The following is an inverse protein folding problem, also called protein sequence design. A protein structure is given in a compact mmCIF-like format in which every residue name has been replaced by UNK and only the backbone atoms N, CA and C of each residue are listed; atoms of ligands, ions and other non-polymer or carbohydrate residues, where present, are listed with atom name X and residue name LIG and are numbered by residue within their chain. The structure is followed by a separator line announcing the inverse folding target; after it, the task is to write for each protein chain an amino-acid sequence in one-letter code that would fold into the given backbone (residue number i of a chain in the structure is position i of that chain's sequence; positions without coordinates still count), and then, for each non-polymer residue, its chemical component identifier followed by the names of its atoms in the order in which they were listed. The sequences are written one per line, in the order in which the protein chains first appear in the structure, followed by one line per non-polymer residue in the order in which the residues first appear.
data_IF_244517864104
#
_entry.id   IF_244517864104
#
_cell.length_a   1.000
_cell.length_b   1.000
_cell.length_c   1.000
_cell.angle_alpha   90.00
_cell.angle_beta   90.00
_cell.angle_gamma   90.00
#
_symmetry.space_group_name_H-M   'P 1'
#
loop_
_entity.id
_entity.type
_entity.pdbx_description
1 polymer ?
#
# COMPACT_ATOMS: atom_id res chain seq x y z
N UNK A 1 -6.31 16.68 11.66
CA UNK A 1 -5.47 17.22 11.17
C UNK A 1 -4.01 16.41 11.46
N UNK A 2 -3.97 16.18 12.67
CA UNK A 2 -2.58 14.85 13.34
C UNK A 2 -2.89 13.93 12.77
N UNK A 3 -3.94 13.42 12.37
CA UNK A 3 -4.10 11.71 12.50
C UNK A 3 -3.58 11.28 10.76
N UNK A 4 -4.35 12.74 9.75
CA UNK A 4 -3.76 12.19 8.47
C UNK A 4 -1.94 12.30 8.34
N UNK A 5 -1.26 12.85 9.33
CA UNK A 5 0.27 13.48 9.06
C UNK A 5 0.42 12.14 9.95
N UNK A 6 -0.01 11.70 10.87
CA UNK A 6 0.32 10.46 11.59
C UNK A 6 0.14 9.31 10.79
N UNK A 7 -1.09 9.01 10.08
CA UNK A 7 -1.11 7.96 8.85
C UNK A 7 -0.24 8.18 8.09
N UNK A 8 0.37 9.07 7.20
CA UNK A 8 1.06 9.48 6.03
C UNK A 8 2.57 9.10 6.83
N UNK A 9 2.71 9.36 7.69
CA UNK A 9 4.05 9.21 8.58
C UNK A 9 4.37 7.94 8.75
N UNK A 10 3.08 7.16 9.21
CA UNK A 10 3.55 5.57 9.87
C UNK A 10 3.61 5.06 8.14
N UNK A 11 3.12 5.07 7.03
CA UNK A 11 2.93 4.59 6.00
C UNK A 11 4.38 4.78 5.56
N UNK A 12 5.16 5.85 5.43
CA UNK A 12 6.51 6.53 5.39
C UNK A 12 6.91 5.45 5.75
N UNK A 13 7.20 4.92 6.78
CA UNK A 13 7.97 3.72 8.02
C UNK A 13 8.18 3.12 7.61
N UNK A 14 6.75 2.05 6.99
CA UNK A 14 6.64 0.98 6.80
C UNK A 14 7.12 0.68 5.44
N UNK A 15 7.09 2.09 4.45
CA UNK A 15 7.56 1.94 3.04
C UNK A 15 8.93 1.84 3.54
N UNK A 16 9.93 2.65 4.16
CA UNK A 16 11.23 2.98 4.47
C UNK A 16 11.37 1.35 4.88
N UNK A 17 11.07 0.37 5.86
CA UNK A 17 11.36 -0.45 6.66
C UNK A 17 11.11 -1.63 5.05
N UNK A 18 10.43 -1.59 4.39
CA UNK A 18 10.10 -2.54 3.23
C UNK A 18 11.26 -2.23 2.31
N UNK A 19 11.63 -1.34 2.29
CA UNK A 19 12.26 -1.23 0.76
C UNK A 19 14.35 -1.37 1.33
N UNK A 20 14.33 -1.08 2.62
CA UNK A 20 15.30 -0.73 3.65
C UNK A 20 15.68 -2.18 3.97
N UNK A 21 14.81 -3.00 4.36
CA UNK A 21 15.30 -3.98 5.04
C UNK A 21 15.10 -5.47 4.06
N UNK A 22 14.18 -5.03 3.00
CA UNK A 22 14.17 -6.67 2.10
C UNK A 22 13.87 -5.84 0.73
N UNK A 23 15.13 -5.10 0.07
CA UNK A 23 15.13 -4.37 -1.20
C UNK A 23 14.59 -5.69 -2.55
N UNK A 24 15.14 -7.07 -1.89
CA UNK A 24 14.89 -7.71 -2.98
C UNK A 24 13.18 -8.12 -3.12
N UNK A 25 12.48 -8.06 -2.40
CA UNK A 25 11.22 -8.34 -2.65
C UNK A 25 10.29 -7.33 -3.27
N UNK A 26 10.51 -5.95 -2.66
CA UNK A 26 10.54 -5.29 -3.21
C UNK A 26 10.38 -4.73 -4.94
N UNK A 27 12.02 -5.00 -5.70
CA UNK A 27 12.04 -5.45 -7.03
C UNK A 27 11.23 -6.34 -7.67
N UNK A 28 11.02 -7.87 -7.23
CA UNK A 28 10.42 -8.72 -7.26
C UNK A 28 8.67 -8.48 -7.74
N UNK A 29 7.83 -7.71 -6.67
CA UNK A 29 7.10 -6.63 -6.90
C UNK A 29 6.71 -6.01 -7.61
N UNK A 30 7.87 -4.75 -8.03
CA UNK A 30 7.65 -4.07 -9.01
C UNK A 30 7.82 -5.04 -10.46
N UNK A 31 8.84 -5.83 -10.64
CA UNK A 31 8.51 -6.55 -11.39
C UNK A 31 7.72 -7.08 -11.92
N UNK A 32 6.86 -7.96 -10.97
CA UNK A 32 5.31 -8.89 -11.00
C UNK A 32 4.33 -7.95 -11.43
N UNK A 33 4.66 -7.25 -10.93
CA UNK A 33 3.14 -5.50 -11.15
C UNK A 33 2.97 -5.19 -12.89
N UNK A 34 4.40 -5.35 -13.48
CA UNK A 34 5.12 -4.74 -14.91
C UNK A 34 4.55 -6.10 -15.81
N UNK A 35 4.33 -7.08 -15.45
CA UNK A 35 3.98 -8.56 -16.29
C UNK A 35 2.58 -8.05 -16.13
N UNK A 36 2.04 -7.56 -15.40
CA UNK A 36 0.52 -7.95 -15.29
C UNK A 36 -0.67 -7.07 -16.29
N UNK A 37 -1.59 -7.04 -16.65
CA UNK A 37 -2.51 -6.75 -17.52
C UNK A 37 -2.82 -5.24 -16.77
N UNK A 38 -2.77 -3.82 -17.06
CA UNK A 38 -3.62 -2.96 -16.67
C UNK A 38 -5.14 -2.90 -16.06
N UNK A 39 -5.84 -3.87 -16.46
CA UNK A 39 -7.06 -4.14 -16.40
C UNK A 39 -7.14 -5.08 -15.01
N UNK A 40 -6.42 -5.80 -14.55
CA UNK A 40 -6.25 -6.37 -13.12
C UNK A 40 -5.46 -5.39 -12.55
N UNK A 41 -4.72 -4.72 -12.34
CA UNK A 41 -4.04 -3.99 -11.93
C UNK A 41 -4.66 -2.89 -11.18
N UNK A 42 -5.89 -2.43 -11.87
CA UNK A 42 -6.89 -1.55 -12.05
C UNK A 42 -8.00 -2.06 -10.97
N UNK A 43 -8.63 -3.34 -10.65
CA UNK A 43 -9.66 -3.88 -10.00
C UNK A 43 -8.82 -4.26 -8.80
N UNK A 44 -7.50 -4.75 -8.98
CA UNK A 44 -6.22 -5.15 -7.67
C UNK A 44 -6.17 -3.32 -6.49
N UNK A 45 -5.87 -1.99 -7.26
CA UNK A 45 -5.93 -0.89 -6.69
C UNK A 45 -7.40 -0.38 -6.00
N UNK A 46 -8.48 -0.87 -7.23
CA UNK A 46 -10.01 -0.26 -6.38
C UNK A 46 -10.28 -0.87 -5.14
N UNK A 47 -9.37 -2.49 -5.36
CA UNK A 47 -10.14 -3.37 -4.19
C UNK A 47 -9.09 -3.14 -3.01
N UNK A 48 -7.79 -2.85 -2.84
CA UNK A 48 -6.70 -2.07 -2.04
C UNK A 48 -7.64 -0.79 -1.12
N UNK A 49 -8.10 0.18 -1.89
CA UNK A 49 -8.90 1.25 -1.62
C UNK A 49 -9.48 0.96 -0.47
N UNK A 50 -10.74 0.14 -1.19
CA UNK A 50 -11.72 -0.12 -0.35
C UNK A 50 -11.47 -1.05 0.68
N UNK A 51 -10.85 -1.64 0.52
CA UNK A 51 -9.96 -2.83 1.75
C UNK A 51 -9.50 -1.39 3.01
N UNK A 52 -8.71 -0.39 2.56
CA UNK A 52 -8.07 0.42 3.20
C UNK A 52 -8.94 1.31 3.83
N UNK A 53 -10.10 2.31 3.05
CA UNK A 53 -11.45 2.38 3.70
C UNK A 53 -11.80 1.70 5.07
N UNK A 54 -12.07 0.51 4.16
CA UNK A 54 -13.16 -0.30 5.37
C UNK A 54 -12.40 -0.31 7.10
N UNK A 55 -10.61 -0.94 6.78
CA UNK A 55 -10.09 -1.17 7.90
C UNK A 55 -9.85 0.36 8.74
N UNK A 56 -9.56 1.66 8.30
CA UNK A 56 -9.86 2.72 8.83
C UNK A 56 -11.27 3.31 9.34
N UNK A 57 -12.44 2.90 8.59
CA UNK A 57 -13.30 2.70 9.17
C UNK A 57 -14.06 1.79 10.69
N UNK A 58 -13.22 0.80 10.27
CA UNK A 58 -13.82 0.10 11.21
C UNK A 58 -12.40 0.15 12.83
N UNK A 59 -11.18 1.36 12.55
CA UNK A 59 -10.22 1.48 13.84
C UNK A 59 -10.83 2.57 14.31
N UNK A 60 -11.62 3.50 13.50
CA UNK A 60 -12.32 4.88 13.78
C UNK A 60 -13.52 4.98 14.14
N UNK A 61 -14.73 3.94 13.68
CA UNK A 61 -15.86 3.79 14.13
C UNK A 61 -16.03 3.10 15.56
#
# INVERSE_FOLDING_TARGET
MVDFLDAVGLFLVFEGVLYGCFPVVAKRVARDVSEQPDGFLRIAGVAAVAIGVAIVWLARG
#
